data_IF_051841821402
#
_entry.id   IF_051841821402
#
_cell.length_a   1.000
_cell.length_b   1.000
_cell.length_c   1.000
_cell.angle_alpha   90.00
_cell.angle_beta   90.00
_cell.angle_gamma   90.00
#
_symmetry.space_group_name_H-M   'P 1'
#
loop_
_entity.id
_entity.type
_entity.pdbx_description
1 polymer ?
#
# COMPACT_ATOMS: atom_id res chain seq x y z
N UNK A 1 -4.00 -5.54 -19.62
CA UNK A 1 -3.08 -5.11 -20.67
C UNK A 1 -2.09 -6.15 -21.23
N UNK A 2 -1.96 -7.28 -20.57
CA UNK A 2 -1.78 -8.64 -21.18
C UNK A 2 -2.38 -9.12 -21.75
N UNK A 3 -3.30 -9.36 -21.47
CA UNK A 3 -4.79 -9.91 -22.65
C UNK A 3 -4.28 -8.82 -24.47
N UNK A 4 -4.54 -7.61 -23.74
CA UNK A 4 -5.14 -6.95 -25.12
C UNK A 4 -3.55 -7.25 -25.94
N UNK A 5 -2.31 -7.50 -25.38
CA UNK A 5 -1.33 -7.13 -25.96
C UNK A 5 -0.97 -8.54 -26.93
N UNK A 6 -1.66 -9.64 -26.07
CA UNK A 6 -1.89 -10.69 -26.81
C UNK A 6 -2.88 -11.18 -27.77
N UNK A 7 -3.74 -10.44 -27.52
CA UNK A 7 -5.13 -10.86 -28.22
C UNK A 7 -5.31 -10.10 -29.73
N UNK A 8 -4.57 -8.89 -29.46
CA UNK A 8 -4.52 -7.58 -30.31
C UNK A 8 -3.42 -7.81 -31.60
N UNK A 9 -2.03 -8.79 -30.78
CA UNK A 9 -1.24 -8.95 -31.79
C UNK A 9 -1.32 -9.25 -33.06
N UNK A 10 -1.24 -9.14 -34.08
CA UNK A 10 -0.96 -9.14 -35.55
C UNK A 10 -2.95 -8.84 -36.21
N UNK A 11 -4.13 -8.18 -35.59
CA UNK A 11 -4.87 -7.81 -35.73
C UNK A 11 -5.24 -6.50 -35.54
N UNK A 12 -4.60 -5.83 -34.77
CA UNK A 12 -4.17 -4.33 -34.71
C UNK A 12 -2.78 -4.20 -34.71
N UNK A 13 -2.47 -2.92 -36.00
CA UNK A 13 -1.25 -2.92 -36.29
C UNK A 13 -0.11 -1.85 -35.27
N UNK A 14 -0.84 -1.17 -34.44
CA UNK A 14 0.15 -0.27 -33.22
C UNK A 14 0.40 -1.12 -32.51
N UNK A 15 -0.62 -2.33 -31.85
CA UNK A 15 -0.04 -3.29 -31.06
C UNK A 15 0.95 -4.08 -31.64
N UNK A 16 0.78 -4.85 -32.78
CA UNK A 16 1.76 -5.11 -33.38
C UNK A 16 2.97 -4.46 -33.57
N UNK A 17 2.87 -3.25 -33.47
CA UNK A 17 4.27 -2.51 -34.06
C UNK A 17 4.82 -2.24 -33.11
N UNK A 18 3.92 -2.23 -31.74
CA UNK A 18 4.63 -2.25 -30.33
C UNK A 18 5.53 -3.40 -30.09
N UNK A 19 5.18 -4.51 -30.05
CA UNK A 19 5.86 -5.94 -29.33
C UNK A 19 7.04 -6.08 -30.58
N UNK A 20 6.73 -5.86 -31.76
CA UNK A 20 7.99 -6.36 -32.53
C UNK A 20 9.40 -5.36 -32.45
N UNK A 21 9.19 -4.06 -31.94
CA UNK A 21 9.97 -2.97 -31.71
C UNK A 21 10.62 -2.66 -30.06
N UNK A 22 9.75 -3.74 -29.49
CA UNK A 22 9.78 -3.66 -27.79
C UNK A 22 9.99 -4.61 -27.16
N UNK A 23 10.50 -4.79 -25.79
CA UNK A 23 10.36 -5.91 -24.71
C UNK A 23 9.91 -5.73 -23.74
N UNK A 24 8.71 -6.50 -23.24
CA UNK A 24 7.70 -6.21 -22.16
C UNK A 24 8.39 -7.19 -21.00
N UNK A 25 8.96 -6.81 -19.74
CA UNK A 25 8.78 -7.31 -18.61
C UNK A 25 7.47 -7.58 -18.55
N UNK A 26 6.76 -8.18 -17.70
CA UNK A 26 5.72 -8.08 -17.24
C UNK A 26 5.48 -9.27 -15.55
N UNK A 27 5.72 -8.27 -14.76
CA UNK A 27 5.61 -9.43 -12.94
C UNK A 27 4.24 -8.84 -12.74
N UNK A 28 2.83 -10.42 -12.92
CA UNK A 28 1.98 -10.32 -12.53
C UNK A 28 1.66 -9.92 -10.99
N UNK A 29 2.27 -9.85 -9.99
CA UNK A 29 1.91 -10.41 -8.89
C UNK A 29 3.29 -9.88 -8.09
N UNK A 30 3.22 -9.00 -7.21
CA UNK A 30 4.70 -8.31 -6.89
C UNK A 30 4.78 -9.18 -4.93
N UNK A 31 3.58 -9.04 -4.70
CA UNK A 31 3.25 -9.52 -3.34
C UNK A 31 1.75 -10.67 -3.44
N UNK A 32 2.78 -11.79 -3.20
CA UNK A 32 2.29 -13.02 -3.56
C UNK A 32 1.38 -13.07 -2.19
N UNK A 33 1.75 -12.81 -1.09
CA UNK A 33 1.20 -13.17 0.29
C UNK A 33 0.17 -12.26 0.42
N UNK A 34 -0.07 -10.79 0.16
CA UNK A 34 -1.22 -9.77 0.27
C UNK A 34 -2.17 -10.17 -0.70
N UNK A 35 -1.63 -10.79 -1.84
CA UNK A 35 -2.67 -11.57 -3.00
C UNK A 35 -3.21 -12.76 -2.08
N UNK A 36 -2.66 -13.56 -2.17
CA UNK A 36 -3.63 -14.90 -1.30
C UNK A 36 -4.38 -14.79 -0.43
N UNK A 37 -3.59 -13.55 0.78
CA UNK A 37 -4.73 -13.06 1.81
C UNK A 37 -5.47 -12.53 1.84
N UNK A 38 -5.73 -11.92 0.60
CA UNK A 38 -6.79 -10.52 0.45
C UNK A 38 -7.92 -11.87 -0.69
N UNK A 39 -7.53 -12.85 -1.73
CA UNK A 39 -8.33 -13.35 -2.68
C UNK A 39 -9.03 -14.52 -1.96
N UNK A 40 -7.82 -15.35 -1.29
CA UNK A 40 -8.04 -16.76 -1.00
C UNK A 40 -8.30 -16.69 0.42
N UNK A 41 -8.06 -15.92 1.63
CA UNK A 41 -8.87 -15.47 2.82
C UNK A 41 -9.67 -14.58 3.21
N UNK A 42 -10.14 -13.76 2.39
CA UNK A 42 -10.77 -12.67 2.24
C UNK A 42 -10.18 -11.04 2.88
N UNK A 43 -9.22 -11.39 3.51
CA UNK A 43 -8.15 -10.80 4.52
C UNK A 43 -7.47 -9.45 3.76
N UNK A 44 -7.93 -9.01 3.66
CA UNK A 44 -6.96 -7.71 2.84
C UNK A 44 -5.71 -7.30 3.97
N UNK A 45 -4.73 -7.71 3.12
CA UNK A 45 -3.34 -7.67 3.50
C UNK A 45 -2.37 -6.68 2.74
N UNK A 46 -1.80 -5.34 3.15
CA UNK A 46 -0.63 -4.85 2.11
C UNK A 46 0.49 -5.12 2.15
N UNK A 47 0.81 -6.13 3.80
CA UNK A 47 2.33 -6.23 3.38
C UNK A 47 2.37 -7.48 3.07
N UNK A 48 4.08 -8.42 2.97
CA UNK A 48 3.89 -9.33 2.93
C UNK A 48 4.01 -10.25 3.91
N UNK A 49 4.36 -11.68 3.97
CA UNK A 49 3.90 -12.67 5.46
C UNK A 49 5.30 -13.12 5.85
N UNK A 50 6.35 -11.90 5.87
CA UNK A 50 8.13 -12.19 6.71
C UNK A 50 7.74 -12.14 8.00
N UNK A 51 8.14 -12.92 9.17
CA UNK A 51 8.14 -12.80 10.03
C UNK A 51 8.76 -11.76 10.63
N UNK A 52 8.50 -11.62 11.92
CA UNK A 52 8.99 -10.20 12.23
C UNK A 52 8.63 -10.22 14.32
N UNK A 53 9.42 -9.61 14.51
CA UNK A 53 9.37 -9.81 16.05
C UNK A 53 9.37 -8.17 15.85
N UNK A 54 7.95 -7.09 16.28
CA UNK A 54 7.23 -6.32 16.66
C UNK A 54 7.72 -4.91 17.46
N UNK A 55 7.52 -5.98 18.99
CA UNK A 55 8.27 -5.53 20.43
C UNK A 55 9.92 -6.14 20.37
N UNK A 56 10.70 -6.33 20.08
CA UNK A 56 12.20 -6.91 19.83
C UNK A 56 12.27 -7.95 21.21
N UNK A 57 11.38 -8.85 21.51
CA UNK A 57 11.35 -9.73 22.76
C UNK A 57 12.17 -11.18 21.95
N UNK A 58 12.32 -11.08 21.26
CA UNK A 58 13.27 -12.40 20.33
C UNK A 58 12.24 -13.06 19.79
N UNK A 59 10.97 -13.08 19.89
CA UNK A 59 9.67 -14.07 19.02
C UNK A 59 9.49 -13.23 18.13
N UNK A 60 8.28 -13.85 17.37
CA UNK A 60 7.77 -13.28 16.55
C UNK A 60 6.01 -13.86 16.34
N UNK A 61 4.96 -12.88 15.81
CA UNK A 61 3.90 -13.11 15.66
C UNK A 61 3.27 -14.26 16.97
N UNK A 62 3.40 -13.88 17.91
CA UNK A 62 2.81 -13.67 19.14
C UNK A 62 1.92 -13.27 19.47
N UNK A 63 1.44 -12.36 19.29
CA UNK A 63 0.65 -11.11 19.54
C UNK A 63 -0.37 -10.76 18.41
N UNK A 64 -1.01 -11.68 17.75
CA UNK A 64 -2.03 -11.17 16.70
C UNK A 64 -3.58 -10.86 17.17
N UNK A 65 -3.55 -10.07 15.99
CA UNK A 65 -5.35 -9.93 16.31
C UNK A 65 -6.39 -11.40 16.61
N UNK A 66 -7.20 -11.45 17.27
CA UNK A 66 -7.59 -12.47 17.28
C UNK A 66 -9.38 -12.89 17.65
N UNK A 67 -10.12 -13.45 16.70
CA UNK A 67 -12.01 -13.37 17.22
C UNK A 67 -12.00 -13.85 19.14
N UNK A 68 -12.18 -12.74 19.67
CA UNK A 68 -12.34 -13.02 21.22
C UNK A 68 -14.28 -13.52 21.30
N UNK A 69 -14.62 -12.92 20.67
CA UNK A 69 -16.22 -13.46 20.64
C UNK A 69 -16.42 -14.42 19.79
N UNK A 70 -16.01 -14.74 19.34
CA UNK A 70 -16.00 -16.24 18.26
C UNK A 70 -17.19 -16.18 17.25
N UNK A 71 -17.44 -15.09 16.85
CA UNK A 71 -18.47 -14.32 15.92
C UNK A 71 -17.92 -14.71 14.19
N UNK A 72 -16.66 -15.07 14.07
CA UNK A 72 -16.17 -15.24 13.21
C UNK A 72 -15.70 -13.91 12.60
N UNK A 73 -15.38 -12.54 12.87
CA UNK A 73 -15.08 -11.47 12.55
C UNK A 73 -13.91 -10.93 13.36
N UNK A 74 -12.76 -10.51 13.01
CA UNK A 74 -11.69 -9.55 14.14
C UNK A 74 -12.40 -8.20 13.67
N UNK A 75 -12.95 -7.68 14.54
CA UNK A 75 -13.70 -6.54 14.74
C UNK A 75 -12.89 -5.19 15.61
N UNK A 76 -13.62 -3.73 15.72
CA UNK A 76 -12.66 -3.16 16.65
C UNK A 76 -13.93 -2.95 17.50
N UNK A 77 -12.84 -2.94 19.14
CA UNK A 77 -14.01 -2.73 20.30
C UNK A 77 -13.49 -0.68 20.28
N UNK A 78 -15.05 -0.30 20.97
CA UNK A 78 -14.63 0.88 21.70
C UNK A 78 -14.79 1.31 22.95
N UNK A 79 -13.61 1.74 23.73
CA UNK A 79 -13.92 2.12 24.73
C UNK A 79 -13.74 3.95 25.20
N UNK A 80 -14.83 4.32 26.47
CA UNK A 80 -14.47 5.95 26.32
C UNK A 80 -13.18 6.17 26.80
N UNK A 81 -12.90 7.35 26.40
CA UNK A 81 -11.50 7.42 27.26
C UNK A 81 -11.09 8.89 26.53
N UNK A 82 -11.19 9.92 27.67
CA UNK A 82 -10.74 11.19 27.45
C UNK A 82 -9.81 11.70 26.79
N UNK A 83 -8.59 11.18 26.53
CA UNK A 83 -7.89 10.97 25.84
C UNK A 83 -7.61 10.94 24.45
N UNK A 84 -9.11 10.03 24.06
CA UNK A 84 -9.22 9.33 22.64
C UNK A 84 -9.36 10.24 21.33
N UNK A 85 -9.29 9.70 20.41
CA UNK A 85 -9.42 10.69 19.38
C UNK A 85 -10.44 10.69 18.21
N UNK A 86 -11.65 9.94 18.94
CA UNK A 86 -12.80 9.30 18.29
C UNK A 86 -14.26 9.83 18.69
N UNK A 87 -15.11 10.15 18.51
CA UNK A 87 -16.36 10.74 19.06
C UNK A 87 -17.58 9.76 18.12
N UNK A 88 -18.07 9.48 18.60
CA UNK A 88 -19.65 8.95 17.77
C UNK A 88 -19.67 9.76 16.55
N UNK A 89 -20.44 9.41 15.62
CA UNK A 89 -21.46 10.11 14.59
C UNK A 89 -22.64 10.76 14.95
N UNK A 90 -22.74 11.84 14.77
CA UNK A 90 -24.26 11.87 15.21
C UNK A 90 -25.29 11.60 14.21
N UNK A 91 -25.03 11.03 13.23
CA UNK A 91 -26.17 10.37 11.99
C UNK A 91 -26.54 8.67 12.93
N UNK A 92 -25.15 8.11 13.01
CA UNK A 92 -25.03 6.61 13.17
C UNK A 92 -24.27 6.63 14.42
N UNK A 93 -24.75 6.35 15.48
CA UNK A 93 -23.88 6.00 16.67
C UNK A 93 -22.60 5.23 16.86
N UNK A 94 -23.38 4.22 15.89
CA UNK A 94 -22.00 2.66 15.39
C UNK A 94 -20.93 2.92 15.07
N UNK A 95 -21.34 4.34 14.16
CA UNK A 95 -19.85 5.01 13.24
C UNK A 95 -18.82 5.80 14.49
N UNK A 96 -17.79 5.65 13.94
CA UNK A 96 -16.62 6.79 14.85
C UNK A 96 -16.35 7.24 13.95
N UNK A 97 -16.45 8.85 14.54
CA UNK A 97 -15.50 9.12 13.57
C UNK A 97 -14.10 10.06 14.06
N UNK A 98 -13.09 10.02 13.49
CA UNK A 98 -11.93 10.52 14.10
C UNK A 98 -11.75 12.02 13.84
N UNK A 99 -11.34 12.29 15.00
CA UNK A 99 -11.12 13.66 15.52
C UNK A 99 -9.58 14.23 15.32
N UNK A 100 -9.64 15.67 14.95
CA UNK A 100 -7.83 16.36 14.84
C UNK A 100 -7.54 16.48 16.45
N UNK A 101 -6.12 15.82 16.55
CA UNK A 101 -5.25 15.87 17.83
C UNK A 101 -5.40 17.17 18.45
N UNK A 102 -6.01 18.27 17.84
CA UNK A 102 -5.83 19.39 18.85
C UNK A 102 -7.56 20.16 18.28
N UNK A 103 -8.39 19.48 18.06
CA UNK A 103 -9.34 19.36 17.86
C UNK A 103 -10.45 19.71 19.54
N UNK A 104 -11.22 20.58 19.59
CA UNK A 104 -11.85 20.88 20.74
C UNK A 104 -13.31 20.33 20.19
N UNK A 105 -13.19 19.12 21.12
CA UNK A 105 -14.87 18.93 21.20
C UNK A 105 -15.57 18.62 22.54
N UNK A 106 -16.86 18.85 22.44
CA UNK A 106 -17.78 18.64 23.95
C UNK A 106 -18.49 17.36 24.17
N UNK A 107 -18.48 16.33 23.03
CA UNK A 107 -18.84 15.12 22.74
C UNK A 107 -17.52 14.55 23.47
N UNK A 108 -18.13 13.40 23.94
CA UNK A 108 -17.51 11.79 24.79
C UNK A 108 -16.95 11.26 23.48
N UNK A 109 -15.36 11.41 24.15
CA UNK A 109 -14.27 10.99 23.49
C UNK A 109 -14.00 9.41 23.87
N UNK A 110 -13.73 8.57 22.59
CA UNK A 110 -13.18 7.09 22.68
C UNK A 110 -12.30 6.91 21.93
N UNK A 111 -11.74 5.56 22.53
CA UNK A 111 -10.22 5.12 22.09
C UNK A 111 -10.79 3.81 21.02
N UNK A 112 -10.45 3.43 20.35
CA UNK A 112 -10.78 2.06 19.56
C UNK A 112 -9.19 1.04 19.71
N UNK A 113 -9.39 -0.18 19.76
CA UNK A 113 -8.87 -1.37 19.95
C UNK A 113 -8.99 -2.23 19.41
N UNK A 114 -8.59 -2.85 17.96
CA UNK A 114 -8.44 -3.93 17.46
C UNK A 114 -8.88 -5.27 18.68
N UNK A 115 -9.83 -6.05 18.12
CA UNK A 115 -10.05 -7.61 18.46
C UNK A 115 -8.77 -8.48 19.20
N UNK A 116 -8.70 -8.88 20.28
CA UNK A 116 -7.50 -9.54 20.54
C UNK A 116 -7.19 -9.58 22.14
N UNK A 117 -6.52 -10.34 22.62
CA UNK A 117 -5.72 -10.43 24.02
C UNK A 117 -4.21 -9.97 23.90
N UNK A 118 -3.49 -9.42 25.16
CA UNK A 118 -2.18 -9.26 25.22
C UNK A 118 -1.85 -10.85 25.62
N UNK A 119 -1.26 -11.27 24.57
CA UNK A 119 -0.50 -12.78 24.97
C UNK A 119 0.71 -13.27 25.47
N UNK A 120 1.57 -12.08 25.21
CA UNK A 120 3.21 -12.48 25.68
C UNK A 120 2.65 -11.54 27.26
N UNK A 121 1.66 -10.72 27.63
CA UNK A 121 1.92 -10.04 28.71
C UNK A 121 2.34 -9.04 28.79
N UNK A 122 3.15 -8.08 27.89
CA UNK A 122 3.67 -6.74 28.00
C UNK A 122 3.27 -5.47 28.36
N UNK A 123 1.65 -5.59 28.52
CA UNK A 123 0.84 -4.76 28.04
C UNK A 123 0.24 -4.04 27.47
N UNK A 124 0.42 -4.34 25.96
CA UNK A 124 0.15 -3.75 24.65
C UNK A 124 -0.94 -4.87 24.09
N UNK A 125 -1.50 -4.95 22.82
CA UNK A 125 -2.12 -6.02 22.22
C UNK A 125 -2.25 -5.59 20.69
N UNK A 126 -1.68 -7.01 19.74
CA UNK A 126 -2.24 -7.10 18.99
C UNK A 126 -0.68 -6.49 18.13
N UNK A 127 0.41 -5.96 18.85
CA UNK A 127 1.27 -5.48 18.02
C UNK A 127 2.13 -6.12 16.89
N UNK A 128 2.49 -7.73 17.36
CA UNK A 128 2.87 -8.71 17.02
C UNK A 128 2.09 -9.16 16.00
N UNK A 129 1.23 -9.01 14.83
CA UNK A 129 0.44 -9.73 13.80
C UNK A 129 1.55 -10.02 12.87
N UNK A 130 0.36 -11.79 12.11
CA UNK A 130 0.69 -12.23 11.22
C UNK A 130 1.74 -11.24 10.16
N UNK A 131 1.34 -9.72 10.09
CA UNK A 131 1.93 -8.60 9.09
C UNK A 131 3.55 -8.52 8.63
N UNK A 132 4.12 -8.57 8.37
CA UNK A 132 5.65 -8.39 7.44
C UNK A 132 5.87 -7.55 7.33
N UNK A 133 6.50 -6.92 5.65
CA UNK A 133 7.12 -5.94 5.48
C UNK A 133 5.95 -5.64 4.31
N UNK A 134 5.80 -4.13 4.41
CA UNK A 134 5.52 -3.08 2.91
C UNK A 134 6.32 -3.45 2.03
N UNK A 135 6.08 -3.81 1.06
CA UNK A 135 7.04 -3.94 0.20
C UNK A 135 7.23 -2.85 -1.01
N UNK A 136 6.37 -1.92 -0.40
CA UNK A 136 6.07 -0.08 -1.01
C UNK A 136 6.80 0.88 0.12
N UNK A 137 7.53 0.43 0.86
CA UNK A 137 8.35 1.30 2.08
C UNK A 137 9.61 0.53 2.49
N UNK A 138 10.43 -0.58 1.22
CA UNK A 138 11.14 -1.56 1.91
C UNK A 138 12.42 -1.33 0.70
N UNK A 139 11.65 -0.46 -0.66
CA UNK A 139 13.02 0.34 -1.55
C UNK A 139 13.76 1.52 -0.79
N UNK A 140 15.16 1.38 -1.76
CA UNK A 140 16.13 2.10 -0.97
C UNK A 140 15.71 3.86 -0.62
N UNK A 141 14.80 4.37 -1.89
CA UNK A 141 15.13 5.79 -2.06
C UNK A 141 13.74 6.42 -0.90
N UNK A 142 14.32 6.98 0.25
CA UNK A 142 13.16 7.44 1.26
C UNK A 142 13.02 6.45 2.12
N UNK A 143 14.15 5.60 1.67
CA UNK A 143 14.12 4.87 3.36
C UNK A 143 14.31 5.29 4.56
N UNK A 144 13.64 5.09 6.03
CA UNK A 144 13.95 5.16 7.02
C UNK A 144 13.47 3.92 7.95
N UNK A 145 13.84 4.04 9.34
CA UNK A 145 14.25 2.46 10.36
C UNK A 145 13.03 2.98 11.15
N UNK A 146 11.93 4.01 11.09
CA UNK A 146 10.84 4.67 11.68
C UNK A 146 9.91 3.82 11.56
N UNK A 147 9.60 2.48 11.81
CA UNK A 147 8.31 1.68 11.69
C UNK A 147 6.97 2.78 12.50
N UNK A 148 7.18 3.45 13.51
CA UNK A 148 6.17 4.42 14.18
C UNK A 148 5.25 5.12 12.82
N UNK A 149 5.55 5.18 11.67
CA UNK A 149 4.56 5.98 10.88
C UNK A 149 4.50 5.46 9.58
N UNK A 150 4.32 4.54 9.02
CA UNK A 150 3.86 4.04 7.90
C UNK A 150 4.30 2.30 8.52
N UNK A 151 4.58 1.38 9.50
CA UNK A 151 4.70 0.54 9.70
C UNK A 151 5.50 -0.51 8.90
N UNK A 152 6.41 -1.44 8.87
CA UNK A 152 6.87 -2.43 8.16
C UNK A 152 7.56 -2.42 6.80
N UNK A 153 8.93 -0.69 7.29
CA UNK A 153 10.16 -0.55 6.61
C UNK A 153 10.74 -1.70 6.05
N UNK A 154 11.01 -2.40 6.98
CA UNK A 154 11.79 -3.99 6.91
C UNK A 154 13.26 -3.39 7.56
N UNK A 155 14.49 -4.15 8.05
CA UNK A 155 15.70 -4.11 8.97
C UNK A 155 16.24 -3.15 8.00
N UNK A 156 16.45 -3.06 6.56
CA UNK A 156 17.07 -2.79 6.02
C UNK A 156 16.81 -2.21 4.08
N UNK A 157 16.77 -1.42 3.65
CA UNK A 157 16.39 -1.20 2.26
C UNK A 157 16.48 -2.37 1.42
N UNK A 158 15.70 -3.24 0.85
CA UNK A 158 15.51 -4.54 0.38
C UNK A 158 15.63 -5.64 1.13
N UNK A 159 15.32 -5.54 2.44
CA UNK A 159 15.39 -6.49 2.92
C UNK A 159 14.36 -7.51 2.84
N UNK A 160 13.24 -7.31 2.23
CA UNK A 160 12.33 -8.35 1.97
C UNK A 160 12.80 -8.98 0.41
N UNK A 161 12.28 -9.70 -0.06
CA UNK A 161 13.26 -10.82 -0.73
C UNK A 161 12.20 -10.16 -2.20
N UNK A 162 11.01 -9.91 -1.90
CA UNK A 162 10.73 -9.64 -3.33
C UNK A 162 11.06 -8.16 -3.78
N UNK A 163 11.46 -7.37 -3.12
CA UNK A 163 11.98 -5.97 -3.09
C UNK A 163 13.04 -6.04 -3.50
N UNK A 164 13.87 -6.96 -2.90
CA UNK A 164 15.59 -7.29 -3.37
C UNK A 164 15.47 -8.15 -4.77
N UNK A 165 14.39 -8.80 -5.41
CA UNK A 165 14.24 -9.64 -6.48
C UNK A 165 14.31 -8.21 -7.43
N UNK A 166 13.91 -7.46 -7.46
CA UNK A 166 12.89 -6.47 -7.96
C UNK A 166 13.87 -5.39 -8.28
N UNK A 167 14.84 -4.87 -7.04
CA UNK A 167 15.81 -3.89 -7.47
C UNK A 167 17.17 -4.48 -7.61
N UNK A 168 17.08 -6.06 -8.05
CA UNK A 168 18.21 -6.71 -8.94
C UNK A 168 18.50 -6.83 -10.17
N UNK A 169 16.16 -7.03 -10.31
CA UNK A 169 16.27 -7.20 -11.89
C UNK A 169 16.46 -5.90 -12.56
N UNK A 170 16.02 -4.92 -11.99
CA UNK A 170 16.55 -3.28 -12.95
C UNK A 170 17.64 -3.15 -12.90
N UNK A 171 18.19 -3.35 -12.09
CA UNK A 171 19.82 -3.08 -11.89
C UNK A 171 20.20 -3.46 -13.03
N UNK A 172 19.65 -5.06 -13.53
CA UNK A 172 20.50 -5.98 -14.29
C UNK A 172 20.20 -5.98 -15.91
N UNK A 173 19.30 -5.03 -15.98
CA UNK A 173 17.91 -4.59 -17.28
C UNK A 173 18.15 -3.58 -17.47
N UNK A 174 19.52 -3.29 -18.00
CA UNK A 174 19.92 -1.88 -18.01
C UNK A 174 19.27 -1.24 -19.75
N UNK A 175 18.30 -1.95 -20.59
CA UNK A 175 17.41 -1.50 -21.46
C UNK A 175 15.90 -1.70 -20.98
N UNK A 176 15.33 -1.41 -19.61
CA UNK A 176 14.34 -0.49 -19.49
C UNK A 176 14.84 0.58 -18.91
N UNK A 177 13.74 1.12 -20.33
CA UNK A 177 13.65 2.60 -20.43
C UNK A 177 12.37 3.21 -19.62
N UNK A 178 11.49 2.23 -19.23
CA UNK A 178 10.02 2.97 -18.14
C UNK A 178 9.36 1.50 -17.64
N UNK A 179 9.05 1.93 -16.13
CA UNK A 179 8.29 1.06 -15.22
C UNK A 179 6.81 1.50 -14.94
N UNK A 180 5.87 0.24 -15.31
CA UNK A 180 4.49 0.82 -14.50
C UNK A 180 4.10 0.21 -13.67
N UNK A 181 3.76 0.84 -12.05
CA UNK A 181 3.25 0.29 -11.48
C UNK A 181 1.83 -0.12 -10.66
N UNK A 182 1.13 -0.75 -9.98
CA UNK A 182 -0.01 -0.44 -10.30
C UNK A 182 -0.49 -0.89 -8.63
N UNK A 183 -0.86 -0.31 -7.76
CA UNK A 183 -2.18 -0.36 -7.01
C UNK A 183 -3.34 -0.41 -6.59
N UNK A 184 -3.79 -1.05 -5.32
CA UNK A 184 -5.32 -1.14 -5.58
C UNK A 184 -6.55 -0.08 -5.07
N UNK A 185 -5.56 0.93 -4.90
CA UNK A 185 -6.40 2.50 -4.12
C UNK A 185 -5.86 3.51 -4.89
N UNK A 186 -6.93 4.25 -4.62
CA UNK A 186 -6.64 5.98 -4.71
C UNK A 186 -7.16 6.57 -5.85
N UNK A 187 -7.19 6.20 -7.45
CA UNK A 187 -7.89 7.02 -8.65
C UNK A 187 -7.11 7.91 -8.91
N UNK A 188 -5.70 8.04 -8.69
CA UNK A 188 -4.30 8.64 -9.00
C UNK A 188 -3.45 8.18 -9.83
N UNK A 189 -2.66 9.09 -10.58
CA UNK A 189 -1.30 8.13 -10.98
C UNK A 189 -0.04 9.13 -10.41
N UNK A 190 0.50 8.44 -9.70
CA UNK A 190 1.97 9.19 -9.89
C UNK A 190 2.88 9.24 -10.88
N UNK A 191 3.98 10.32 -10.87
CA UNK A 191 5.06 10.14 -11.52
C UNK A 191 6.30 10.28 -10.89
N UNK A 192 7.47 10.56 -11.26
CA UNK A 192 8.35 10.91 -10.66
C UNK A 192 8.52 12.41 -10.60
N UNK A 193 9.24 13.41 -9.78
CA UNK A 193 10.19 12.45 -8.78
C UNK A 193 9.04 12.70 -7.51
N UNK A 194 8.85 11.59 -6.64
CA UNK A 194 7.91 11.88 -5.56
C UNK A 194 8.63 12.30 -4.38
N UNK A 195 9.87 12.52 -3.86
CA UNK A 195 10.61 13.35 -2.97
C UNK A 195 10.78 14.33 -3.35
N UNK A 196 10.66 14.76 -4.31
CA UNK A 196 11.05 16.20 -4.42
C UNK A 196 10.14 17.43 -5.61
N UNK A 197 9.99 18.27 -5.36
CA UNK A 197 9.07 19.36 -6.51
C UNK A 197 9.43 19.38 -7.75
N UNK A 198 8.47 20.18 -8.97
CA UNK A 198 8.83 19.69 -10.40
C UNK A 198 10.09 20.77 -10.64
N UNK A 199 10.42 21.55 -9.81
CA UNK A 199 11.82 22.48 -10.52
C UNK A 199 13.19 21.40 -10.28
N UNK A 200 12.99 20.14 -9.88
CA UNK A 200 13.85 19.22 -9.84
C UNK A 200 13.47 18.49 -11.22
N UNK A 201 12.68 18.44 -11.43
CA UNK A 201 12.48 17.64 -13.18
C UNK A 201 12.62 18.54 -14.52
N UNK A 202 13.55 17.93 -15.55
CA UNK A 202 13.32 18.74 -16.90
C UNK A 202 12.16 19.00 -17.10
N UNK A 203 11.99 20.16 -17.82
CA UNK A 203 10.69 20.74 -18.28
C UNK A 203 10.04 19.62 -19.69
N UNK A 204 11.09 19.46 -20.04
CA UNK A 204 10.43 18.53 -20.99
C UNK A 204 9.80 17.39 -21.01
N UNK A 205 10.23 16.56 -19.54
CA UNK A 205 10.37 15.33 -19.06
C UNK A 205 8.39 15.84 -18.28
N UNK A 206 8.39 16.73 -17.92
CA UNK A 206 7.38 17.13 -17.50
C UNK A 206 6.11 17.38 -18.01
N UNK A 207 6.32 17.80 -19.73
CA UNK A 207 5.52 17.87 -20.67
C UNK A 207 4.93 16.71 -20.86
N UNK A 208 5.98 15.85 -21.03
CA UNK A 208 5.70 14.63 -21.49
C UNK A 208 4.42 13.63 -20.44
N UNK A 209 4.80 14.14 -19.15
CA UNK A 209 4.25 12.75 -18.03
C UNK A 209 3.00 13.78 -17.86
N UNK A 210 2.49 15.43 -18.18
CA UNK A 210 1.29 15.65 -18.13
C UNK A 210 0.66 15.65 -19.08
N UNK A 211 1.06 15.71 -20.81
CA UNK A 211 0.61 15.02 -21.33
C UNK A 211 -0.41 13.83 -21.60
N UNK A 212 0.89 12.19 -21.41
CA UNK A 212 0.48 10.91 -20.75
C UNK A 212 -0.58 11.14 -19.78
N UNK A 213 -0.33 11.56 -18.48
CA UNK A 213 -1.78 11.24 -17.58
C UNK A 213 -2.12 12.40 -17.72
N UNK A 214 -2.28 13.01 -17.68
CA UNK A 214 -3.37 14.23 -17.99
C UNK A 214 -4.08 14.07 -19.06
N UNK A 215 -4.09 15.02 -19.88
CA UNK A 215 -4.83 15.06 -21.15
C UNK A 215 -5.11 14.02 -21.80
N UNK A 216 -3.86 13.12 -22.41
CA UNK A 216 -4.51 11.74 -23.21
C UNK A 216 -4.94 10.92 -22.56
N UNK A 217 -4.56 10.76 -20.99
CA UNK A 217 -5.28 9.76 -20.67
C UNK A 217 -6.96 10.10 -20.08
N UNK A 218 -7.15 11.26 -20.16
CA UNK A 218 -8.69 11.68 -20.36
C UNK A 218 -9.30 11.23 -21.25
N UNK A 219 -8.75 11.68 -22.32
CA UNK A 219 -9.23 11.28 -24.01
C UNK A 219 -9.76 10.22 -23.91
N UNK A 220 -8.50 9.29 -23.69
CA UNK A 220 -8.65 7.45 -23.68
C UNK A 220 -9.78 6.99 -22.94
N UNK A 221 -10.09 7.78 -21.68
CA UNK A 221 -11.09 7.54 -20.59
C UNK A 221 -12.56 7.84 -21.10
N UNK A 222 -12.62 8.88 -22.02
CA UNK A 222 -13.44 9.12 -22.42
C UNK A 222 -14.61 10.27 -21.41
N UNK A 223 -13.61 10.96 -20.45
CA UNK A 223 -13.55 11.69 -19.38
C UNK A 223 -13.23 13.52 -20.41
N UNK A 224 -14.83 14.15 -19.81
CA UNK A 224 -14.60 15.06 -19.81
C UNK A 224 -13.77 15.88 -18.85
N UNK A 225 -12.75 16.74 -19.42
CA UNK A 225 -12.03 17.90 -18.50
C UNK A 225 -12.61 18.93 -17.99
N UNK A 226 -12.92 19.10 -16.62
CA UNK A 226 -13.38 19.69 -16.19
C UNK A 226 -12.65 21.43 -16.74
N UNK A 227 -13.61 22.73 -17.14
CA UNK A 227 -12.82 23.41 -17.73
C UNK A 227 -12.29 24.23 -16.27
#
# INVERSE_FOLDING_TARGET
IIDKLITAYGSDESITDLIDNQSFYICPMVNPDGVYSSVEKGIPQRQNSMLKDNDEDGKVNEDGPEDINKDGVITWFRYKDEKGRYVLDDEDPRVMVRIGRSEKTKKERWSMILEGIDNDKDGKTNEDGEAGFDLNRNFPEGWFTADGYQGGTGDYPTSAPETRALAEFFTNHKNIHQAQFFHTSGGFTYRPMGSSGDDSMHPADIAVYDYILGKKFLEILDIEVPK
#
